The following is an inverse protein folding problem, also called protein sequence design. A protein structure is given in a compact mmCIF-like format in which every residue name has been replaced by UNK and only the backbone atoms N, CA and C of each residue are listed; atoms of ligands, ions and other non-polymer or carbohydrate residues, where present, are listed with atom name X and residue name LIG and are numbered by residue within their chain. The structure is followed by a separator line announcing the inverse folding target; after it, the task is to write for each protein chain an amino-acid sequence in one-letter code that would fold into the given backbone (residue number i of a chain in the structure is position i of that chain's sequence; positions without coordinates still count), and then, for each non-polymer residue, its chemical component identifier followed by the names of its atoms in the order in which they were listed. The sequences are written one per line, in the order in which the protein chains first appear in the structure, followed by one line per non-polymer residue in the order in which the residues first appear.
data_IF_061139184577
#
_entry.id   IF_061139184577
#
_cell.length_a   1.000
_cell.length_b   1.000
_cell.length_c   1.000
_cell.angle_alpha   90.00
_cell.angle_beta   90.00
_cell.angle_gamma   90.00
#
_symmetry.space_group_name_H-M   'P 1'
#
loop_
_entity.id
_entity.type
_entity.pdbx_description
1 polymer ?
#
# COMPACT_ATOMS: atom_id res chain seq x y z
N UNK A 1 -9.34 4.40 48.09
CA UNK A 1 -8.21 5.57 46.89
C UNK A 1 -7.10 4.67 47.38
N UNK A 2 -6.81 4.35 45.91
CA UNK A 2 -4.81 4.31 45.75
C UNK A 2 -4.32 4.99 45.99
N UNK A 3 -2.83 4.84 47.08
CA UNK A 3 -1.92 5.49 47.06
C UNK A 3 -0.45 5.40 45.94
N UNK A 4 -0.71 6.25 45.14
CA UNK A 4 0.74 6.55 44.25
C UNK A 4 1.63 6.45 44.63
N UNK A 5 2.44 5.43 45.11
CA UNK A 5 4.00 5.90 45.77
C UNK A 5 4.88 6.68 44.63
N UNK A 6 5.40 7.77 44.78
CA UNK A 6 6.34 8.61 44.09
C UNK A 6 7.10 8.01 43.68
N UNK A 7 7.67 7.73 42.08
CA UNK A 7 8.83 6.99 41.56
C UNK A 7 10.10 7.93 42.02
N UNK A 8 10.74 6.68 42.15
CA UNK A 8 12.20 7.42 42.42
C UNK A 8 13.23 7.92 41.32
N UNK A 9 13.60 8.88 41.10
CA UNK A 9 14.18 9.78 40.01
C UNK A 9 14.89 9.03 39.31
N UNK A 10 14.91 9.24 38.07
CA UNK A 10 15.89 8.04 37.25
C UNK A 10 17.07 8.67 37.16
N UNK A 11 17.65 7.70 37.13
CA UNK A 11 19.53 7.51 36.78
C UNK A 11 19.76 8.74 35.39
N UNK A 12 20.57 9.48 35.85
CA UNK A 12 20.58 10.67 34.43
C UNK A 12 21.90 9.95 34.00
N UNK A 13 23.03 9.02 34.37
CA UNK A 13 23.69 8.24 33.16
C UNK A 13 22.98 7.53 32.34
N UNK A 14 21.99 6.80 32.36
CA UNK A 14 21.04 5.88 31.89
C UNK A 14 20.57 6.63 30.76
N UNK A 15 19.95 8.00 30.83
CA UNK A 15 19.30 8.55 29.75
C UNK A 15 21.10 9.48 28.67
N UNK A 16 21.65 9.84 29.35
CA UNK A 16 23.09 9.99 28.62
C UNK A 16 23.73 9.06 28.22
N UNK A 17 23.79 7.75 28.22
CA UNK A 17 24.27 6.35 27.26
C UNK A 17 23.22 6.44 26.49
N UNK A 18 21.70 6.15 26.94
CA UNK A 18 20.61 5.75 25.75
C UNK A 18 20.55 6.43 24.73
N UNK A 19 20.44 8.23 25.20
CA UNK A 19 21.24 9.41 24.05
C UNK A 19 22.15 9.28 22.46
N UNK A 20 23.08 8.63 23.47
CA UNK A 20 24.73 8.19 23.15
C UNK A 20 24.36 7.36 22.14
N UNK A 21 24.01 5.80 22.48
CA UNK A 21 23.70 4.89 21.79
C UNK A 21 22.78 5.07 20.49
N UNK A 22 21.91 5.52 21.14
CA UNK A 22 20.61 5.90 19.65
C UNK A 22 21.44 7.19 18.44
N UNK A 23 22.27 8.04 19.01
CA UNK A 23 22.70 9.16 18.35
C UNK A 23 23.88 8.14 17.31
N UNK A 24 25.00 6.99 17.91
CA UNK A 24 25.70 6.49 17.21
C UNK A 24 24.99 5.53 16.03
N UNK A 25 23.89 5.06 16.61
CA UNK A 25 23.00 4.01 15.93
C UNK A 25 21.59 4.41 15.47
N UNK A 26 21.60 5.67 14.69
CA UNK A 26 20.00 5.99 14.45
C UNK A 26 18.84 5.04 13.88
N UNK A 27 19.01 3.70 13.96
CA UNK A 27 18.30 2.65 13.52
C UNK A 27 17.57 1.96 14.34
N UNK A 28 18.01 1.70 15.91
CA UNK A 28 18.12 1.29 16.92
C UNK A 28 17.08 1.87 17.91
N UNK A 29 15.85 0.46 17.56
CA UNK A 29 14.53 0.85 18.76
C UNK A 29 15.09 0.37 19.97
N UNK A 30 14.17 0.44 21.18
CA UNK A 30 14.28 0.69 22.38
C UNK A 30 14.79 -1.04 23.08
N UNK A 31 14.57 -1.81 22.36
CA UNK A 31 15.02 -3.02 22.54
C UNK A 31 16.72 -3.28 22.40
N UNK A 32 17.08 -2.83 20.92
CA UNK A 32 18.25 -3.18 20.46
C UNK A 32 19.41 -2.15 21.69
N UNK A 33 18.40 -0.88 21.87
CA UNK A 33 19.57 0.36 22.65
C UNK A 33 19.29 -0.82 24.73
N UNK A 34 17.98 -1.38 24.30
CA UNK A 34 18.18 -1.90 25.72
C UNK A 34 19.45 -3.31 25.75
N UNK A 35 19.76 -3.80 25.08
CA UNK A 35 20.74 -4.62 24.68
C UNK A 35 22.16 -4.27 24.90
N UNK A 36 22.39 -2.55 24.25
CA UNK A 36 23.33 -2.29 24.24
C UNK A 36 23.85 -1.65 25.74
N UNK A 37 22.93 -1.70 26.61
CA UNK A 37 22.84 -1.05 28.20
C UNK A 37 23.61 -2.16 28.70
N UNK A 38 22.63 -2.98 28.80
CA UNK A 38 23.07 -4.06 29.46
C UNK A 38 24.63 -4.82 29.16
N UNK A 39 25.09 -4.85 28.23
CA UNK A 39 26.15 -4.58 27.73
C UNK A 39 27.28 -3.96 28.75
N UNK A 40 26.93 -3.05 28.66
CA UNK A 40 27.24 -2.09 29.59
C UNK A 40 27.04 -1.66 31.20
N UNK A 41 26.93 -3.29 31.83
CA UNK A 41 26.07 -3.41 33.24
C UNK A 41 25.02 -2.62 33.87
N UNK A 42 24.53 -1.81 32.42
CA UNK A 42 23.02 -0.74 33.08
C UNK A 42 22.09 -1.73 32.62
N UNK A 43 21.40 -2.82 33.87
CA UNK A 43 20.56 -3.43 33.54
C UNK A 43 19.18 -2.77 34.28
N UNK A 44 18.13 -2.66 33.56
CA UNK A 44 16.46 -2.16 33.92
C UNK A 44 15.22 -2.75 33.36
N UNK A 45 14.46 -3.00 34.40
CA UNK A 45 12.73 -3.27 33.54
C UNK A 45 12.71 -2.88 31.59
N UNK A 46 12.46 -3.71 30.97
CA UNK A 46 11.65 -3.25 29.62
C UNK A 46 10.98 -2.17 29.74
N UNK A 47 9.74 -1.83 30.59
CA UNK A 47 9.02 -0.96 30.77
C UNK A 47 9.71 0.53 31.11
N UNK A 48 10.93 0.09 31.86
CA UNK A 48 11.21 1.65 32.57
C UNK A 48 11.81 2.17 31.32
N UNK A 49 13.01 1.39 30.78
CA UNK A 49 13.81 0.91 29.37
C UNK A 49 12.70 1.86 28.23
N UNK A 50 12.06 1.17 27.89
CA UNK A 50 10.55 2.08 27.31
C UNK A 50 9.70 3.47 27.45
N UNK A 51 9.91 3.96 28.53
CA UNK A 51 9.59 4.65 28.85
C UNK A 51 10.49 5.92 28.77
N UNK A 52 11.16 5.41 29.48
CA UNK A 52 12.77 6.73 29.14
C UNK A 52 12.92 7.14 27.78
N UNK A 53 12.89 5.85 26.93
CA UNK A 53 12.56 5.95 25.03
C UNK A 53 11.90 7.03 24.59
N UNK A 54 11.21 6.67 25.05
CA UNK A 54 9.75 7.59 24.73
C UNK A 54 9.91 8.91 25.23
N UNK A 55 10.06 9.15 26.19
CA UNK A 55 10.65 10.73 26.88
C UNK A 55 11.65 11.17 26.22
N UNK A 56 12.30 10.49 26.23
CA UNK A 56 13.65 11.55 25.06
C UNK A 56 13.27 11.20 23.68
N UNK A 57 12.32 11.07 23.21
CA UNK A 57 11.90 10.86 21.89
C UNK A 57 12.71 10.09 21.17
N UNK A 58 13.78 9.48 21.40
CA UNK A 58 14.37 8.92 20.38
C UNK A 58 13.83 7.94 19.38
N UNK A 59 12.35 7.69 19.45
CA UNK A 59 11.70 6.97 18.05
C UNK A 59 12.06 6.80 16.97
N UNK A 60 12.30 5.32 16.46
CA UNK A 60 13.31 5.47 15.37
C UNK A 60 11.88 5.45 13.86
N UNK A 61 11.98 6.82 13.58
CA UNK A 61 11.08 7.00 12.44
C UNK A 61 10.44 6.00 11.41
N UNK A 62 9.49 5.07 11.41
CA UNK A 62 9.21 4.07 10.22
C UNK A 62 8.75 4.60 9.14
N UNK A 63 9.27 3.88 7.96
CA UNK A 63 9.01 3.98 7.10
C UNK A 63 7.65 3.88 6.83
N UNK A 64 6.87 4.68 7.06
CA UNK A 64 5.26 4.72 5.77
C UNK A 64 5.82 4.17 4.98
N UNK A 65 4.77 3.42 4.64
CA UNK A 65 4.42 2.61 3.22
C UNK A 65 4.31 3.62 2.43
N UNK A 66 4.10 3.69 1.25
CA UNK A 66 4.17 4.91 0.20
C UNK A 66 2.77 4.83 0.21
N UNK A 67 2.05 6.34 -0.02
CA UNK A 67 0.70 6.70 0.06
C UNK A 67 0.17 6.29 -1.14
N UNK A 68 -0.91 5.22 -1.10
CA UNK A 68 -1.66 4.60 -2.13
C UNK A 68 -2.00 5.49 -2.77
N UNK A 69 -2.94 5.79 -4.06
CA UNK A 69 -3.88 6.67 -4.12
C UNK A 69 -5.16 5.70 -3.73
N UNK A 70 -6.01 7.05 -3.11
CA UNK A 70 -7.50 6.28 -2.59
C UNK A 70 -8.32 7.10 -3.97
N UNK A 71 -9.23 6.65 -5.19
CA UNK A 71 -10.08 6.91 -6.17
C UNK A 71 -10.84 7.47 -4.89
N UNK A 72 -11.88 8.41 -5.91
CA UNK A 72 -13.22 8.97 -4.81
C UNK A 72 -13.99 8.45 -4.80
N UNK A 73 -14.62 8.36 -3.73
CA UNK A 73 -15.84 7.79 -3.18
C UNK A 73 -17.06 7.63 -3.41
N UNK A 74 -17.33 8.23 -5.40
CA UNK A 74 -18.31 8.57 -5.44
C UNK A 74 -19.12 7.26 -5.97
N UNK A 75 -21.00 7.60 -5.88
CA UNK A 75 -21.41 6.45 -6.85
C UNK A 75 -20.71 6.35 -8.35
N UNK A 76 -20.67 5.06 -8.54
CA UNK A 76 -20.36 4.62 -9.77
C UNK A 76 -21.44 5.09 -10.94
N UNK A 77 -21.38 5.46 -11.99
CA UNK A 77 -21.93 5.89 -12.60
C UNK A 77 -22.07 4.75 -13.94
N UNK A 78 -23.35 4.35 -13.83
CA UNK A 78 -23.93 3.12 -14.88
C UNK A 78 -23.46 3.25 -16.64
N UNK A 79 -22.60 2.63 -17.31
CA UNK A 79 -22.06 3.05 -18.78
C UNK A 79 -23.50 3.03 -19.29
N UNK A 80 -23.73 3.78 -20.29
CA UNK A 80 -25.02 3.21 -20.51
C UNK A 80 -24.57 3.63 -22.51
N UNK A 81 -23.33 3.52 -23.02
CA UNK A 81 -22.73 3.41 -24.56
C UNK A 81 -21.59 2.57 -24.60
N UNK A 82 -21.48 1.59 -25.04
CA UNK A 82 -20.01 1.23 -25.62
C UNK A 82 -19.22 2.49 -25.47
N UNK A 83 -17.85 1.68 -24.98
CA UNK A 83 -16.63 2.34 -24.84
C UNK A 83 -16.96 3.57 -23.74
N UNK A 84 -17.96 3.32 -22.76
CA UNK A 84 -18.38 4.77 -21.89
C UNK A 84 -17.20 4.37 -20.53
N UNK A 85 -17.55 2.81 -20.44
CA UNK A 85 -16.82 2.67 -18.93
C UNK A 85 -16.08 0.89 -19.40
N UNK A 86 -14.48 1.08 -18.93
CA UNK A 86 -14.04 -0.42 -18.54
C UNK A 86 -14.43 -0.70 -17.00
N UNK A 87 -14.37 -2.22 -17.11
CA UNK A 87 -13.84 -2.74 -16.15
C UNK A 87 -12.15 -3.43 -16.19
N UNK A 88 -11.46 -3.67 -15.17
CA UNK A 88 -10.11 -4.37 -15.13
C UNK A 88 -10.17 -5.32 -13.94
N UNK A 89 -9.78 -6.34 -14.21
CA UNK A 89 -9.42 -7.37 -13.06
C UNK A 89 -8.30 -8.39 -13.57
N UNK A 90 -7.68 -9.12 -12.02
CA UNK A 90 -6.84 -9.47 -12.50
C UNK A 90 -6.73 -11.32 -12.26
N UNK A 91 -7.15 -12.06 -13.03
CA UNK A 91 -6.71 -13.32 -12.73
C UNK A 91 -5.36 -14.03 -12.43
N UNK A 92 -5.51 -14.85 -11.53
CA UNK A 92 -4.03 -15.86 -11.11
C UNK A 92 -3.95 -17.01 -11.75
N UNK A 93 -3.18 -18.09 -12.01
CA UNK A 93 -3.17 -19.54 -12.17
C UNK A 93 -1.73 -19.96 -12.18
N UNK A 94 -1.66 -21.00 -12.39
CA UNK A 94 -0.36 -21.68 -12.31
C UNK A 94 -0.21 -22.67 -13.42
N UNK A 95 1.26 -22.74 -14.36
CA UNK A 95 1.19 -23.54 -15.01
C UNK A 95 1.58 -24.98 -13.95
N UNK A 96 1.13 -25.95 -14.30
CA UNK A 96 1.08 -27.46 -13.14
C UNK A 96 1.74 -26.98 -11.92
N UNK A 97 3.33 -27.67 -11.42
CA UNK A 97 3.26 -27.50 -9.56
C UNK A 97 3.77 -26.19 -9.44
N UNK A 98 4.41 -25.41 -10.31
CA UNK A 98 5.83 -24.39 -9.97
C UNK A 98 5.18 -23.25 -10.44
N UNK A 99 5.04 -22.61 -11.39
CA UNK A 99 4.88 -21.42 -12.38
C UNK A 99 3.63 -20.51 -12.35
N UNK A 100 3.54 -19.89 -11.36
CA UNK A 100 2.28 -18.59 -11.24
C UNK A 100 2.50 -17.66 -12.42
N UNK A 101 1.61 -17.44 -13.02
CA UNK A 101 1.02 -16.59 -14.24
C UNK A 101 -0.11 -15.57 -13.74
N UNK A 102 -0.57 -14.39 -14.24
CA UNK A 102 -1.42 -13.82 -14.46
C UNK A 102 -2.12 -13.12 -15.32
N UNK A 103 -3.32 -13.08 -15.33
CA UNK A 103 -4.38 -12.47 -16.72
C UNK A 103 -4.66 -11.17 -16.53
N UNK A 104 -4.75 -10.22 -17.26
CA UNK A 104 -5.26 -8.92 -16.86
C UNK A 104 -6.72 -9.45 -18.12
N UNK A 105 -7.79 -9.11 -17.78
CA UNK A 105 -8.76 -8.99 -18.39
C UNK A 105 -9.56 -7.72 -18.06
N UNK A 106 -9.85 -7.15 -19.68
CA UNK A 106 -10.52 -5.57 -19.43
C UNK A 106 -11.69 -5.81 -20.51
N UNK A 107 -13.37 -5.59 -19.76
CA UNK A 107 -14.13 -5.63 -20.20
C UNK A 107 -14.64 -4.46 -20.34
N UNK A 108 -15.54 -4.17 -21.71
CA UNK A 108 -16.67 -3.50 -21.71
C UNK A 108 -17.51 -3.39 -21.15
N UNK A 109 -17.90 -2.64 -19.96
CA UNK A 109 -19.44 -2.57 -19.14
C UNK A 109 -20.22 -2.63 -19.88
N UNK A 110 -20.74 -1.73 -20.97
CA UNK A 110 -21.83 -1.60 -21.39
C UNK A 110 -22.47 -2.77 -22.38
N UNK A 111 -21.42 -3.56 -23.31
CA UNK A 111 -21.68 -4.56 -24.59
C UNK A 111 -21.16 -5.51 -23.81
N UNK A 112 -20.52 -5.77 -22.28
CA UNK A 112 -19.92 -6.92 -22.01
C UNK A 112 -18.53 -7.21 -22.66
N UNK A 113 -17.98 -6.78 -23.77
CA UNK A 113 -17.44 -7.61 -24.92
C UNK A 113 -16.00 -7.25 -23.61
N UNK A 114 -15.50 -8.54 -24.21
CA UNK A 114 -13.70 -8.39 -23.76
C UNK A 114 -12.83 -7.96 -24.68
N UNK A 115 -12.32 -6.80 -24.22
CA UNK A 115 -11.49 -5.97 -24.99
C UNK A 115 -9.74 -6.36 -24.99
N UNK A 116 -9.31 -6.96 -23.68
CA UNK A 116 -7.85 -7.52 -23.80
C UNK A 116 -8.11 -8.37 -22.81
N UNK A 117 -7.53 -9.77 -23.44
CA UNK A 117 -6.98 -10.62 -21.93
C UNK A 117 -5.72 -11.38 -22.63
N UNK A 118 -4.68 -10.47 -21.57
CA UNK A 118 -3.69 -10.23 -21.43
C UNK A 118 -2.64 -11.02 -20.71
N UNK A 119 -1.99 -12.82 -20.79
CA UNK A 119 -1.86 -13.38 -19.76
C UNK A 119 0.08 -13.24 -19.92
N UNK A 120 0.67 -13.07 -18.71
CA UNK A 120 2.07 -12.55 -18.25
C UNK A 120 2.72 -13.48 -16.92
N UNK A 121 3.53 -13.86 -17.00
CA UNK A 121 4.27 -13.96 -15.31
C UNK A 121 4.48 -12.86 -14.66
N UNK A 122 4.59 -11.66 -14.64
CA UNK A 122 4.97 -10.52 -14.27
C UNK A 122 3.57 -9.32 -14.92
N UNK A 123 2.73 -8.76 -14.22
CA UNK A 123 2.39 -7.43 -15.16
C UNK A 123 2.65 -6.73 -13.80
N UNK A 124 3.33 -5.41 -14.37
CA UNK A 124 3.08 -4.18 -13.34
C UNK A 124 2.20 -3.10 -13.72
N UNK A 125 2.27 -2.18 -12.99
CA UNK A 125 1.37 -0.74 -13.62
C UNK A 125 1.67 0.09 -14.69
N UNK A 126 3.35 -0.31 -15.29
CA UNK A 126 3.66 0.16 -16.36
C UNK A 126 2.96 -0.67 -17.26
N UNK A 127 2.97 -2.18 -17.17
CA UNK A 127 2.92 -2.44 -18.24
C UNK A 127 1.31 -2.39 -18.59
N UNK A 128 0.52 -2.64 -17.43
CA UNK A 128 -1.12 -2.25 -17.45
C UNK A 128 -1.39 -0.70 -18.60
N UNK A 129 -0.81 0.39 -18.13
CA UNK A 129 -0.60 1.54 -18.59
C UNK A 129 -0.48 1.53 -20.34
N UNK A 130 0.73 0.33 -20.90
CA UNK A 130 0.47 0.06 -21.76
C UNK A 130 -0.34 -0.61 -22.83
N UNK A 131 -0.78 -1.48 -22.22
CA UNK A 131 -1.96 -2.27 -22.85
C UNK A 131 -3.30 -1.12 -22.97
N UNK A 132 -3.86 -0.69 -21.73
CA UNK A 132 -4.54 0.70 -22.01
C UNK A 132 -4.34 1.47 -23.50
N UNK A 133 -3.04 2.06 -23.20
CA UNK A 133 -2.80 3.17 -24.51
C UNK A 133 -2.84 2.00 -25.89
N UNK A 134 -2.71 0.63 -25.85
CA UNK A 134 -3.12 0.17 -26.92
C UNK A 134 -4.67 -0.09 -27.11
N UNK A 135 -5.53 -0.29 -26.06
CA UNK A 135 -7.07 -0.10 -26.31
C UNK A 135 -7.17 1.36 -26.51
N UNK A 136 -6.95 1.88 -26.10
CA UNK A 136 -7.22 3.44 -26.20
C UNK A 136 -7.26 3.59 -27.80
N UNK A 137 -5.78 3.30 -28.64
CA UNK A 137 -6.34 3.42 -29.98
C UNK A 137 -6.69 2.61 -31.31
N UNK A 138 -7.84 1.78 -30.69
CA UNK A 138 -8.06 0.36 -31.05
C UNK A 138 -9.78 1.23 -30.99
N UNK A 139 -10.14 1.23 -29.62
CA UNK A 139 -11.47 1.41 -29.27
C UNK A 139 -12.04 2.90 -29.14
N UNK A 140 -10.98 3.65 -29.03
CA UNK A 140 -11.25 4.91 -28.13
C UNK A 140 -11.03 4.71 -26.89
N UNK A 141 -11.40 6.08 -26.31
CA UNK A 141 -10.78 6.81 -24.95
C UNK A 141 -12.17 6.17 -23.95
N UNK A 142 -11.77 5.21 -22.87
CA UNK A 142 -13.17 5.42 -21.89
C UNK A 142 -13.57 7.00 -21.23
N UNK A 143 -14.55 7.13 -20.77
CA UNK A 143 -14.88 8.25 -19.68
C UNK A 143 -14.24 7.81 -18.40
N UNK A 144 -14.47 6.16 -17.99
CA UNK A 144 -14.37 5.65 -16.62
C UNK A 144 -14.08 4.62 -16.90
N UNK A 145 -12.97 4.24 -15.74
CA UNK A 145 -12.37 2.62 -16.06
C UNK A 145 -12.21 2.64 -14.18
N UNK A 146 -12.94 1.00 -13.91
CA UNK A 146 -13.27 0.87 -12.29
C UNK A 146 -12.09 -0.24 -12.50
N UNK A 147 -11.61 -0.85 -11.43
CA UNK A 147 -10.77 -2.02 -11.13
C UNK A 147 -10.98 -2.11 -9.37
N UNK A 148 -10.02 -3.40 -9.04
CA UNK A 148 -9.86 -3.50 -7.77
C UNK A 148 -8.71 -2.53 -7.07
N UNK A 149 -8.41 -2.93 -5.80
CA UNK A 149 -7.66 -1.88 -5.27
C UNK A 149 -6.14 -2.46 -5.21
N UNK A 150 -5.99 -3.29 -6.65
CA UNK A 150 -4.74 -4.27 -6.66
C UNK A 150 -3.27 -3.10 -6.20
N UNK A 151 -2.32 -3.53 -6.44
CA UNK A 151 -0.80 -2.68 -5.73
C UNK A 151 -0.57 -2.65 -7.35
N UNK A 152 -0.80 -2.94 -8.43
CA UNK A 152 -0.50 -2.74 -9.89
C UNK A 152 -1.83 -1.79 -10.81
N UNK A 153 -2.73 -1.82 -10.22
CA UNK A 153 -3.62 -0.74 -10.55
C UNK A 153 -3.40 0.64 -9.22
N UNK A 154 -2.94 0.53 -8.13
CA UNK A 154 -3.12 1.76 -7.24
C UNK A 154 -1.89 2.49 -7.36
N UNK A 155 -1.16 2.03 -8.32
CA UNK A 155 0.55 2.38 -8.59
C UNK A 155 0.69 3.40 -9.29
N UNK A 156 1.62 4.30 -9.18
CA UNK A 156 2.39 5.55 -9.81
C UNK A 156 1.60 5.74 -11.39
N UNK A 157 2.49 4.45 -12.10
CA UNK A 157 2.18 4.33 -13.33
C UNK A 157 0.55 4.60 -13.90
N UNK A 158 -0.07 4.23 -13.23
CA UNK A 158 -1.86 4.43 -13.38
C UNK A 158 -2.03 5.43 -13.20
N UNK A 159 -1.73 6.30 -11.95
CA UNK A 159 -2.53 7.47 -11.56
C UNK A 159 -1.91 8.71 -12.82
N UNK A 160 -1.08 8.26 -13.11
CA UNK A 160 0.00 9.16 -14.03
C UNK A 160 -1.23 9.36 -15.91
N UNK A 161 -0.62 7.73 -16.31
CA UNK A 161 -1.65 7.47 -17.27
C UNK A 161 -3.09 8.18 -17.24
N UNK A 162 -3.92 7.81 -15.80
CA UNK A 162 -5.70 8.12 -15.84
C UNK A 162 -5.25 9.86 -15.79
N UNK A 163 -4.77 10.42 -15.23
CA UNK A 163 -4.78 12.10 -15.73
C UNK A 163 -3.60 12.69 -16.99
N UNK A 164 -3.00 11.87 -17.41
CA UNK A 164 -2.26 12.35 -18.49
C UNK A 164 -3.65 12.30 -20.01
N UNK A 165 -4.49 10.81 -19.73
CA UNK A 165 -5.46 10.65 -20.44
C UNK A 165 -6.81 11.30 -19.97
N UNK A 166 -7.21 11.63 -18.72
CA UNK A 166 -8.14 12.56 -18.40
C UNK A 166 -9.25 11.43 -18.34
N UNK A 167 -9.50 10.17 -18.13
CA UNK A 167 -9.98 9.45 -17.47
C UNK A 167 -10.38 9.07 -16.09
N UNK A 168 -11.38 9.06 -15.80
CA UNK A 168 -12.05 8.76 -14.33
C UNK A 168 -11.60 7.67 -13.75
N UNK A 169 -11.25 7.14 -12.94
CA UNK A 169 -10.29 6.14 -12.13
C UNK A 169 -11.04 6.04 -10.66
N UNK A 170 -11.92 4.68 -10.79
CA UNK A 170 -13.19 4.16 -9.71
C UNK A 170 -12.17 3.08 -9.21
N UNK A 171 -12.08 3.33 -7.96
CA UNK A 171 -11.61 1.68 -7.12
C UNK A 171 -12.71 1.40 -6.65
N UNK A 172 -12.87 -0.08 -6.47
CA UNK A 172 -14.31 -0.51 -5.72
C UNK A 172 -13.81 -0.57 -4.11
N UNK A 173 -15.46 -0.56 -3.28
CA UNK A 173 -14.85 -0.10 -2.10
C UNK A 173 -14.08 -2.11 -1.78
N UNK A 174 -13.22 -1.74 -0.55
CA UNK A 174 -12.71 -2.98 0.19
C UNK A 174 -13.37 -4.04 0.44
N UNK A 175 -13.61 -5.30 -0.01
CA UNK A 175 -14.48 -6.22 0.96
C UNK A 175 -16.02 -5.92 0.01
N UNK A 176 -16.23 -5.26 -1.06
CA UNK A 176 -17.26 -5.92 -2.16
C UNK A 176 -17.08 -5.86 -3.61
N UNK A 177 -16.99 -7.47 -3.69
CA UNK A 177 -16.20 -7.90 -4.91
C UNK A 177 -17.08 -7.79 -6.14
N UNK A 178 -18.59 -7.93 -5.80
CA UNK A 178 -20.17 -7.15 -6.20
C UNK A 178 -19.62 -6.15 -6.94
N UNK A 179 -18.67 -4.82 -6.84
CA UNK A 179 -19.01 -4.08 -7.46
C UNK A 179 -18.58 -4.52 -8.69
N UNK A 180 -17.49 -4.68 -8.91
CA UNK A 180 -16.65 -5.21 -10.50
C UNK A 180 -17.45 -6.53 -10.80
N UNK A 181 -18.42 -6.91 -10.60
CA UNK A 181 -19.54 -7.90 -10.95
C UNK A 181 -19.66 -8.21 -12.26
N UNK A 182 -19.02 -7.30 -13.13
CA UNK A 182 -19.21 -7.12 -15.32
C UNK A 182 -17.92 -8.09 -15.47
N UNK A 183 -17.26 -8.17 -15.03
CA UNK A 183 -16.02 -9.24 -15.37
C UNK A 183 -16.53 -10.39 -15.05
#
# INVERSE_FOLDING_TARGET
KTVRRDRPPDNPKIRKEMKAVAAKRRRFGYRRIGVMLERKGMIMNHKKLYRLYTDEKLGVRQRRGRKRARGSRTPMPVALRPGERWSLDFLSDMFGASRKFRILAVNDDCCRENLCLMADTSISGARVARELDALVRVYGKPASIVSDNGTEFTSRAILRWANDNAVDWHYIDPGKPQQNAFI
#
